data_IF_801426080045
#
_entry.id   IF_801426080045
#
_cell.length_a   1.000
_cell.length_b   1.000
_cell.length_c   1.000
_cell.angle_alpha   90.00
_cell.angle_beta   90.00
_cell.angle_gamma   90.00
#
_symmetry.space_group_name_H-M   'P 1'
#
loop_
_entity.id
_entity.type
_entity.pdbx_description
1 polymer ?
#
# COMPACT_ATOMS: atom_id res chain seq x y z
N UNK A 1 20.90 15.34 -7.12
CA UNK A 1 19.74 15.16 -5.69
C UNK A 1 19.16 14.70 -4.89
N UNK A 2 17.88 14.35 -5.97
CA UNK A 2 17.39 12.98 -5.62
C UNK A 2 17.77 11.74 -5.36
N UNK A 3 18.88 11.28 -5.70
CA UNK A 3 19.65 10.04 -5.14
C UNK A 3 19.97 10.63 -3.73
N UNK A 4 20.57 11.79 -3.21
CA UNK A 4 21.11 12.04 -2.13
C UNK A 4 20.08 11.90 -1.15
N UNK A 5 19.03 12.45 -1.45
CA UNK A 5 17.62 12.59 -0.41
C UNK A 5 17.09 11.50 -0.16
N UNK A 6 17.33 10.32 -1.45
CA UNK A 6 17.13 8.98 -1.20
C UNK A 6 18.12 8.26 -0.23
N UNK A 7 19.13 8.53 0.23
CA UNK A 7 20.08 7.99 0.71
C UNK A 7 20.00 8.58 1.89
N UNK A 8 19.45 9.88 2.35
CA UNK A 8 19.29 10.23 3.49
C UNK A 8 18.38 9.41 4.18
N UNK A 9 17.29 9.58 3.41
CA UNK A 9 15.81 8.76 3.90
C UNK A 9 16.32 7.28 4.56
N UNK A 10 17.20 6.55 3.83
CA UNK A 10 17.58 5.33 4.37
C UNK A 10 18.29 5.51 5.44
N UNK A 11 19.08 6.22 5.66
CA UNK A 11 19.88 6.65 6.38
C UNK A 11 19.19 6.72 7.99
N UNK A 12 18.01 7.74 7.92
CA UNK A 12 16.66 7.99 8.69
C UNK A 12 16.17 6.76 9.30
N UNK A 13 15.54 5.57 8.50
CA UNK A 13 15.07 4.89 8.12
C UNK A 13 15.91 3.51 8.95
N UNK A 14 17.32 3.50 9.20
CA UNK A 14 17.92 2.86 9.97
C UNK A 14 18.64 3.56 11.25
N UNK A 15 18.43 4.16 11.45
CA UNK A 15 18.39 5.60 12.84
C UNK A 15 17.38 4.75 13.54
N UNK A 16 16.30 4.94 12.84
CA UNK A 16 14.76 4.27 13.72
C UNK A 16 14.79 3.13 13.49
N UNK A 17 15.55 1.98 13.27
CA UNK A 17 15.51 1.38 13.97
C UNK A 17 16.19 0.47 14.54
N UNK A 18 17.55 1.50 14.90
CA UNK A 18 18.25 1.20 16.01
C UNK A 18 18.16 1.52 17.23
N UNK A 19 17.01 3.24 17.40
CA UNK A 19 16.73 3.66 18.40
C UNK A 19 15.34 3.10 18.84
N UNK A 20 15.19 2.90 20.08
CA UNK A 20 13.90 2.65 20.72
C UNK A 20 13.27 3.80 21.42
N UNK A 21 13.15 4.84 21.15
CA UNK A 21 13.49 6.15 21.71
C UNK A 21 11.82 6.92 21.07
N UNK A 22 10.86 6.95 21.40
CA UNK A 22 9.81 7.85 20.66
C UNK A 22 10.18 9.18 20.23
N UNK A 23 10.69 10.11 20.82
CA UNK A 23 10.71 11.30 20.90
C UNK A 23 11.74 11.00 19.75
N UNK A 24 13.25 10.26 19.75
CA UNK A 24 14.00 10.07 18.31
C UNK A 24 12.60 9.88 17.06
N UNK A 25 11.96 8.79 17.16
CA UNK A 25 10.97 8.37 15.99
C UNK A 25 9.80 9.83 15.82
N UNK A 26 9.59 10.24 16.55
CA UNK A 26 8.70 11.85 16.21
C UNK A 26 9.87 12.35 15.58
N UNK A 27 11.07 12.71 16.12
CA UNK A 27 11.86 13.84 15.28
C UNK A 27 11.96 13.72 14.08
N UNK A 28 12.11 11.95 13.34
CA UNK A 28 13.03 11.22 12.27
C UNK A 28 11.93 11.85 11.43
N UNK A 29 10.19 11.35 11.89
CA UNK A 29 9.07 11.58 10.96
C UNK A 29 8.83 12.80 10.41
N UNK A 30 9.16 13.84 11.60
CA UNK A 30 8.73 15.67 11.36
C UNK A 30 10.14 16.08 10.45
N UNK A 31 10.99 15.82 10.34
CA UNK A 31 12.12 15.42 9.20
C UNK A 31 11.64 15.17 7.79
N UNK A 32 11.44 13.97 7.90
CA UNK A 32 10.74 13.35 6.40
C UNK A 32 9.61 14.15 6.00
N UNK A 33 8.47 14.66 6.58
CA UNK A 33 7.54 15.09 6.15
C UNK A 33 7.64 16.99 5.59
N UNK A 34 8.99 16.99 6.40
CA UNK A 34 9.37 18.59 6.04
C UNK A 34 9.90 18.66 4.37
N UNK A 35 10.81 17.79 4.67
CA UNK A 35 11.54 17.02 3.20
C UNK A 35 10.54 17.13 2.22
N UNK A 36 9.47 16.24 2.52
CA UNK A 36 8.34 15.76 1.29
C UNK A 36 7.79 17.01 1.08
N UNK A 37 7.32 17.64 2.11
CA UNK A 37 6.60 18.85 1.82
C UNK A 37 7.49 20.24 0.99
N UNK A 38 8.80 20.42 1.39
CA UNK A 38 9.86 21.49 0.35
C UNK A 38 10.05 20.76 -1.00
N UNK A 39 10.08 19.54 -1.28
CA UNK A 39 10.54 19.07 -2.54
C UNK A 39 9.27 19.16 -3.31
N UNK A 40 8.19 18.98 -3.42
CA UNK A 40 6.80 18.81 -4.15
C UNK A 40 6.09 20.40 -4.40
N UNK A 41 6.53 21.31 -3.30
CA UNK A 41 6.34 22.67 -3.18
C UNK A 41 5.84 23.06 -5.11
N UNK A 42 6.94 22.62 -5.81
CA UNK A 42 7.08 23.25 -7.15
C UNK A 42 6.54 22.62 -8.01
N UNK A 43 5.82 21.34 -8.01
CA UNK A 43 5.48 20.46 -8.54
C UNK A 43 3.80 20.32 -8.84
N UNK A 44 3.16 20.76 -7.62
CA UNK A 44 1.74 19.91 -7.60
C UNK A 44 0.59 21.33 -6.80
N UNK A 45 -0.08 21.25 -6.72
CA UNK A 45 -1.56 22.14 -5.98
C UNK A 45 -0.95 22.47 -4.81
N UNK A 46 -0.96 23.48 -4.14
CA UNK A 46 -0.99 23.46 -2.94
C UNK A 46 -1.70 22.86 -1.66
N UNK A 47 -3.21 22.23 -2.26
CA UNK A 47 -4.51 22.36 -1.27
C UNK A 47 -3.63 20.07 -1.50
N UNK A 48 -2.97 19.93 -2.47
CA UNK A 48 -2.50 18.17 -1.53
C UNK A 48 -1.71 18.45 -0.81
N UNK A 49 -0.78 19.31 -0.96
CA UNK A 49 0.52 19.40 0.15
C UNK A 49 -0.27 19.92 1.74
N UNK A 50 -0.89 20.62 1.63
CA UNK A 50 -2.08 20.62 2.90
C UNK A 50 -2.42 20.22 3.37
N UNK A 51 -3.25 19.15 2.52
CA UNK A 51 -3.75 17.99 3.47
C UNK A 51 -3.06 16.97 3.57
N UNK A 52 -1.61 16.52 2.54
CA UNK A 52 -1.09 15.53 3.37
C UNK A 52 -0.30 16.11 4.60
N UNK A 53 0.51 17.31 4.56
CA UNK A 53 1.10 17.93 6.02
C UNK A 53 -0.12 17.89 7.41
N UNK A 54 -1.60 18.24 7.32
CA UNK A 54 -2.20 18.30 7.94
C UNK A 54 -2.07 17.39 9.30
N UNK A 55 -2.59 16.04 7.98
CA UNK A 55 -2.62 14.58 8.48
C UNK A 55 -1.43 14.51 9.27
N UNK A 56 -0.24 14.36 8.50
CA UNK A 56 1.31 14.17 9.11
C UNK A 56 1.57 14.52 10.67
N UNK A 57 1.35 15.80 10.54
CA UNK A 57 1.78 16.51 11.66
C UNK A 57 0.98 16.28 12.74
N UNK A 58 -0.55 16.72 12.97
CA UNK A 58 -1.67 16.03 13.50
C UNK A 58 -1.30 14.59 14.60
N UNK A 59 -1.23 13.70 13.11
CA UNK A 59 -0.90 12.19 14.03
C UNK A 59 0.61 12.32 14.42
N UNK A 60 1.44 12.77 13.90
CA UNK A 60 2.44 12.96 14.89
C UNK A 60 2.45 13.54 15.96
N UNK A 61 1.73 14.23 16.54
CA UNK A 61 1.60 14.95 17.52
C UNK A 61 0.61 13.93 18.53
N UNK A 62 -0.19 13.63 18.11
CA UNK A 62 -0.89 12.35 18.69
C UNK A 62 0.07 10.96 19.12
N UNK A 63 0.88 11.24 18.46
CA UNK A 63 1.95 9.72 18.38
C UNK A 63 2.50 9.67 19.93
N UNK A 64 3.08 11.95 20.36
CA UNK A 64 3.52 11.55 21.20
C UNK A 64 2.83 11.66 22.56
N UNK A 65 1.83 12.45 22.07
CA UNK A 65 0.72 12.33 23.53
C UNK A 65 0.57 11.67 24.08
N UNK A 66 0.39 10.01 23.43
CA UNK A 66 -0.71 8.91 23.96
C UNK A 66 0.61 8.26 24.20
N UNK A 67 0.83 7.95 25.65
CA UNK A 67 1.60 6.98 26.19
C UNK A 67 0.89 5.62 25.95
N UNK A 68 -0.16 5.28 25.57
CA UNK A 68 -0.21 4.14 25.20
C UNK A 68 0.15 3.35 23.53
N UNK A 69 0.72 2.29 24.44
CA UNK A 69 0.81 1.55 22.47
C UNK A 69 0.16 1.65 21.63
N UNK A 70 -1.15 1.05 22.19
CA UNK A 70 -1.74 0.53 21.10
C UNK A 70 -2.51 1.48 20.73
N UNK A 71 -2.91 3.09 21.26
CA UNK A 71 -3.30 3.70 20.46
C UNK A 71 -1.93 4.49 19.49
N UNK A 72 -0.74 4.11 19.91
CA UNK A 72 0.54 4.85 18.89
C UNK A 72 0.36 4.18 17.72
N UNK A 73 0.07 3.03 17.63
CA UNK A 73 -0.10 1.86 16.59
C UNK A 73 -0.91 2.36 15.86
N UNK A 74 -1.94 2.69 16.05
CA UNK A 74 -3.64 3.46 14.97
C UNK A 74 -2.92 4.28 14.64
N UNK A 75 -2.41 5.19 15.31
CA UNK A 75 -1.73 6.47 14.58
C UNK A 75 -1.01 6.49 13.74
N UNK A 76 0.16 5.89 14.35
CA UNK A 76 1.26 5.30 13.38
C UNK A 76 0.51 5.02 11.72
N UNK A 77 -0.55 3.78 12.03
CA UNK A 77 -1.20 3.26 10.93
C UNK A 77 -2.17 4.37 9.86
N UNK A 78 -2.34 5.33 11.00
CA UNK A 78 -3.18 6.43 9.79
C UNK A 78 -2.17 7.15 9.33
N UNK A 79 -0.87 7.44 9.91
CA UNK A 79 0.38 8.14 9.33
C UNK A 79 0.37 7.40 8.27
N UNK A 80 0.92 6.56 8.36
CA UNK A 80 1.96 5.58 7.14
C UNK A 80 0.46 5.22 6.07
N UNK A 81 -1.02 5.56 6.03
CA UNK A 81 -1.82 5.00 5.41
C UNK A 81 -2.24 3.88 5.27
N UNK A 82 -1.91 3.35 6.03
CA UNK A 82 -2.15 1.58 6.07
C UNK A 82 -3.92 1.20 5.93
N UNK A 83 -4.48 0.14 5.50
CA UNK A 83 -5.61 -0.45 5.55
C UNK A 83 -6.10 -0.18 6.75
N UNK A 84 -7.08 -0.13 7.56
CA UNK A 84 -8.20 0.67 7.12
C UNK A 84 -8.25 1.92 7.09
N UNK A 85 -6.94 2.84 7.51
CA UNK A 85 -7.07 4.29 7.23
C UNK A 85 -6.50 5.06 6.62
N UNK A 86 -6.38 4.21 4.91
CA UNK A 86 -5.72 4.35 3.81
C UNK A 86 -6.32 5.84 2.75
N UNK A 87 -7.44 6.34 3.25
CA UNK A 87 -8.95 6.81 2.23
C UNK A 87 -8.29 8.54 2.30
N UNK A 88 -7.29 8.91 3.23
CA UNK A 88 -7.09 10.18 2.91
C UNK A 88 -5.58 10.29 1.83
N UNK A 89 -4.87 9.38 1.55
CA UNK A 89 -3.82 9.21 0.67
C UNK A 89 -4.54 9.26 -1.25
N UNK A 90 -6.01 8.94 -1.49
CA UNK A 90 -6.40 9.59 -2.36
C UNK A 90 -6.31 10.56 -2.82
N UNK A 91 -6.83 11.46 -1.84
CA UNK A 91 -6.96 13.22 -2.11
C UNK A 91 -5.30 13.86 -2.27
N UNK A 92 -4.33 13.24 -2.11
CA UNK A 92 -3.09 13.78 -2.27
C UNK A 92 -2.82 13.30 -3.66
N UNK A 93 -2.70 11.99 -3.91
CA UNK A 93 -2.32 10.93 -4.77
C UNK A 93 -2.53 11.75 -6.20
N UNK A 94 -3.74 12.42 -5.98
CA UNK A 94 -4.24 13.23 -7.38
C UNK A 94 -3.59 14.13 -7.94
N UNK A 95 -2.73 14.82 -6.65
CA UNK A 95 -1.88 15.79 -6.71
C UNK A 95 -0.45 16.01 -7.41
N UNK A 96 -0.09 14.76 -7.00
CA UNK A 96 1.43 14.33 -7.14
C UNK A 96 1.53 13.67 -8.53
N UNK A 97 2.80 14.30 -9.04
CA UNK A 97 2.87 13.65 -10.71
C UNK A 97 4.33 13.07 -10.34
N UNK A 98 4.20 12.08 -11.34
CA UNK A 98 5.46 11.35 -12.19
C UNK A 98 6.34 10.46 -10.95
N UNK A 99 7.48 10.94 -10.89
CA UNK A 99 8.55 9.99 -9.62
C UNK A 99 8.07 10.60 -8.17
N UNK A 100 7.57 11.65 -8.23
CA UNK A 100 7.18 11.88 -6.57
C UNK A 100 6.00 11.24 -6.26
N UNK A 101 5.74 10.12 -6.83
CA UNK A 101 4.24 9.38 -6.73
C UNK A 101 5.27 7.89 -6.21
N UNK A 102 6.01 7.46 -6.41
CA UNK A 102 7.11 6.62 -6.26
C UNK A 102 7.39 6.78 -5.21
N UNK A 103 8.05 8.28 -4.99
CA UNK A 103 8.96 8.37 -3.83
C UNK A 103 8.02 8.41 -2.49
N UNK A 104 6.26 9.02 -2.69
CA UNK A 104 5.59 8.87 -1.65
C UNK A 104 4.99 7.69 -1.44
N UNK A 105 4.51 6.58 -2.42
CA UNK A 105 4.28 5.22 -2.36
C UNK A 105 5.34 4.47 -1.72
N UNK A 106 6.16 4.69 -1.31
CA UNK A 106 7.55 3.55 -0.96
C UNK A 106 8.51 4.52 0.04
N UNK A 107 9.08 5.40 -0.07
CA UNK A 107 10.49 5.88 0.63
C UNK A 107 10.03 6.23 2.05
N UNK A 108 8.82 7.05 1.73
CA UNK A 108 8.11 7.83 2.45
C UNK A 108 7.38 6.97 3.56
N UNK A 109 7.46 5.32 3.23
CA UNK A 109 6.54 4.74 4.50
C UNK A 109 7.88 3.62 4.94
N UNK A 110 8.92 4.12 4.75
CA UNK A 110 10.29 3.46 5.29
C UNK A 110 10.73 3.67 6.38
N UNK A 111 10.73 4.81 6.99
CA UNK A 111 10.50 5.31 8.31
C UNK A 111 9.78 4.89 9.51
N UNK A 112 8.38 4.53 8.97
CA UNK A 112 6.83 4.14 9.81
C UNK A 112 7.38 2.39 10.18
N UNK A 113 7.79 2.06 8.76
CA UNK A 113 8.05 0.59 8.72
C UNK A 113 8.10 -0.15 10.20
N UNK A 114 9.50 0.42 9.94
CA UNK A 114 10.38 -0.24 11.70
C UNK A 114 10.07 0.04 13.15
N UNK A 115 9.23 1.38 12.65
CA UNK A 115 8.38 1.49 14.25
C UNK A 115 6.96 1.37 14.04
N UNK A 116 6.22 0.76 13.27
CA UNK A 116 5.34 -0.37 13.01
C UNK A 116 5.80 -1.77 13.57
N UNK A 117 6.50 -2.05 13.22
CA UNK A 117 7.03 -3.53 13.23
C UNK A 117 7.47 -3.54 14.96
N UNK A 118 7.87 -2.98 15.51
CA UNK A 118 7.96 -2.91 16.64
C UNK A 118 6.82 -3.00 17.72
N UNK A 119 5.91 -1.81 17.33
CA UNK A 119 4.69 -1.63 17.59
C UNK A 119 3.86 -3.12 17.37
N UNK A 120 4.05 -4.07 16.27
CA UNK A 120 3.63 -4.95 16.08
C UNK A 120 3.16 -5.96 17.03
N UNK A 121 1.13 -6.31 17.42
CA UNK A 121 1.48 -7.27 18.39
C UNK A 121 -0.07 -8.09 17.90
N UNK A 122 -0.02 -9.48 18.18
CA UNK A 122 -1.04 -10.31 18.10
C UNK A 122 -2.43 -9.77 18.25
N UNK A 123 -2.73 -8.49 18.74
CA UNK A 123 -4.21 -7.85 18.94
C UNK A 123 -4.16 -6.91 17.80
N UNK A 124 -3.08 -6.29 17.15
CA UNK A 124 -3.42 -5.71 15.91
C UNK A 124 -3.81 -6.56 14.54
N UNK A 125 -3.57 -7.99 14.56
CA UNK A 125 -4.04 -9.39 13.58
C UNK A 125 -4.81 -8.68 12.96
N UNK A 126 -6.02 -8.57 13.20
CA UNK A 126 -7.43 -8.56 13.07
C UNK A 126 -7.99 -7.24 12.44
N UNK A 127 -7.09 -5.91 13.12
CA UNK A 127 -7.13 -4.97 12.08
C UNK A 127 -6.60 -4.94 10.91
N UNK A 128 -5.56 -5.40 10.67
CA UNK A 128 -4.72 -5.94 10.08
C UNK A 128 -5.72 -6.38 8.44
N UNK A 129 -5.95 -7.49 9.13
CA UNK A 129 -6.86 -8.60 8.24
C UNK A 129 -7.80 -7.97 7.52
N UNK A 130 -8.86 -7.00 8.52
CA UNK A 130 -10.06 -6.24 8.33
C UNK A 130 -9.49 -5.08 6.99
N UNK A 131 -8.31 -4.55 7.24
CA UNK A 131 -7.97 -3.91 6.50
C UNK A 131 -7.23 -4.39 4.61
N UNK A 132 -6.93 -5.23 4.53
CA UNK A 132 -6.62 -6.17 3.16
C UNK A 132 -7.94 -6.40 2.64
N UNK A 133 -8.76 -6.93 3.31
CA UNK A 133 -10.26 -7.12 3.21
C UNK A 133 -10.63 -5.89 2.33
N UNK A 134 -11.07 -4.77 2.91
CA UNK A 134 -11.47 -3.21 2.75
C UNK A 134 -10.68 -3.33 1.12
N UNK A 135 -9.25 -3.32 1.18
CA UNK A 135 -8.05 -3.20 0.16
C UNK A 135 -8.76 -4.10 -1.11
N UNK A 136 -9.21 -5.28 -0.90
CA UNK A 136 -9.87 -6.24 -2.06
C UNK A 136 -11.28 -5.89 -2.42
N UNK A 137 -12.04 -5.36 -1.73
CA UNK A 137 -12.99 -4.86 -2.38
C UNK A 137 -13.14 -3.42 -2.91
N UNK A 138 -12.41 -2.96 -2.40
CA UNK A 138 -12.31 -1.26 -2.80
C UNK A 138 -11.85 -1.44 -4.11
N UNK A 139 -10.91 -2.49 -5.01
CA UNK A 139 -10.43 -2.65 -5.91
C UNK A 139 -11.24 -2.59 -6.77
N UNK A 140 -12.32 -3.22 -6.69
CA UNK A 140 -13.69 -3.29 -7.73
C UNK A 140 -14.44 -2.01 -8.16
N UNK A 141 -14.34 -1.37 -7.30
CA UNK A 141 -14.63 0.40 -7.71
C UNK A 141 -14.02 1.51 -7.94
N UNK A 142 -12.49 0.91 -8.31
CA UNK A 142 -11.36 2.06 -8.40
C UNK A 142 -11.62 2.11 -10.01
N UNK A 143 -11.31 3.09 -10.84
CA UNK A 143 -11.13 3.12 -12.31
C UNK A 143 -9.82 4.00 -12.92
N UNK A 144 -9.23 4.87 -11.80
CA UNK A 144 -8.20 5.47 -11.91
C UNK A 144 -7.11 4.37 -11.79
N UNK A 145 -5.90 4.28 -12.96
CA UNK A 145 -4.40 3.95 -12.55
C UNK A 145 -3.53 4.30 -11.47
N UNK A 146 -3.63 5.75 -11.28
CA UNK A 146 -3.02 5.79 -9.73
C UNK A 146 -3.94 5.34 -8.64
N UNK A 147 -4.78 5.15 -8.62
CA UNK A 147 -5.66 5.23 -7.33
C UNK A 147 -5.48 3.46 -7.00
N UNK A 148 -5.51 2.78 -8.38
CA UNK A 148 -5.01 1.09 -8.79
C UNK A 148 -3.78 1.00 -7.74
N UNK A 149 -2.99 1.86 -8.32
CA UNK A 149 -1.49 1.66 -7.71
C UNK A 149 -1.73 1.93 -6.62
N UNK A 150 -2.20 2.63 -5.67
CA UNK A 150 -2.37 3.33 -4.06
C UNK A 150 -2.91 1.68 -3.93
N UNK A 151 -3.43 1.50 -3.96
CA UNK A 151 -4.55 0.49 -3.50
C UNK A 151 -3.82 -0.94 -2.96
N UNK A 152 -2.79 -1.05 -4.26
CA UNK A 152 -1.64 -2.36 -4.47
C UNK A 152 -0.78 -1.39 -3.26
N UNK A 153 -0.27 -0.44 -3.38
CA UNK A 153 0.53 -0.45 -2.11
C UNK A 153 0.71 -0.48 -0.61
N UNK A 154 -1.20 -0.13 -0.50
CA UNK A 154 -1.84 -0.73 0.82
C UNK A 154 -1.51 -2.12 1.24
N UNK A 155 -2.07 -2.48 0.19
CA UNK A 155 -2.38 -4.09 0.42
C UNK A 155 -0.99 -4.96 0.99
N UNK A 156 -0.01 -4.30 0.47
CA UNK A 156 1.43 -5.44 0.03
C UNK A 156 1.73 -4.49 1.12
N UNK A 157 1.73 -2.87 1.65
CA UNK A 157 2.33 -2.69 2.88
C UNK A 157 1.66 -3.64 4.13
N UNK A 158 0.18 -3.80 4.06
CA UNK A 158 -0.52 -4.56 5.06
C UNK A 158 0.04 -5.92 5.23
N UNK A 159 0.30 -6.64 3.93
CA UNK A 159 1.41 -7.89 4.11
C UNK A 159 2.51 -7.62 4.64
N UNK A 160 3.52 -6.87 4.51
CA UNK A 160 4.70 -6.51 5.26
C UNK A 160 4.51 -6.37 6.69
N UNK A 161 3.76 -5.60 7.28
CA UNK A 161 3.05 -5.40 9.22
C UNK A 161 3.20 -7.11 9.17
N UNK A 162 1.91 -7.59 8.30
CA UNK A 162 1.72 -9.32 8.92
C UNK A 162 2.64 -10.03 8.83
N UNK A 163 3.53 -10.31 8.08
CA UNK A 163 4.55 -10.85 8.33
C UNK A 163 5.68 -10.71 9.67
N UNK A 164 5.79 -9.20 9.38
CA UNK A 164 6.03 -8.45 10.83
C UNK A 164 6.02 -8.73 12.15
N UNK A 165 4.37 -9.44 12.35
CA UNK A 165 4.09 -10.08 13.78
C UNK A 165 4.62 -11.12 13.51
N UNK A 166 5.13 -12.33 12.66
CA UNK A 166 5.24 -13.80 13.23
C UNK A 166 7.06 -13.80 12.98
N UNK A 167 7.41 -12.99 12.07
CA UNK A 167 8.88 -13.52 11.46
C UNK A 167 9.74 -11.88 11.40
N UNK A 168 10.57 -11.36 12.00
CA UNK A 168 11.27 -10.18 11.74
C UNK A 168 11.98 -10.20 10.55
N UNK A 169 12.77 -12.02 10.81
CA UNK A 169 14.00 -12.17 9.21
C UNK A 169 13.06 -12.10 7.88
N UNK A 170 12.36 -12.69 7.65
CA UNK A 170 10.87 -12.98 6.49
C UNK A 170 10.83 -11.64 6.59
N UNK A 171 10.53 -10.42 6.81
CA UNK A 171 10.40 -9.13 6.76
C UNK A 171 11.52 -8.35 6.28
N UNK A 172 12.03 -8.58 6.09
CA UNK A 172 13.58 -7.93 5.93
C UNK A 172 14.11 -8.62 4.28
N UNK A 173 13.98 -9.66 4.21
CA UNK A 173 13.87 -10.33 2.86
C UNK A 173 12.64 -9.58 1.56
N UNK A 174 11.27 -9.63 2.69
CA UNK A 174 10.58 -9.63 1.67
C UNK A 174 9.82 -7.58 1.64
N UNK A 175 10.85 -6.86 2.01
CA UNK A 175 11.12 -5.15 2.13
C UNK A 175 11.84 -5.08 0.79
N UNK A 176 12.98 -6.07 1.13
CA UNK A 176 13.89 -5.59 -0.15
C UNK A 176 13.01 -6.23 -1.30
N UNK A 177 12.52 -7.01 -1.62
CA UNK A 177 11.63 -7.13 -3.26
C UNK A 177 10.41 -6.18 -3.16
N UNK A 178 9.92 -6.00 -2.23
CA UNK A 178 8.85 -5.30 -2.30
C UNK A 178 8.98 -3.63 -2.85
N UNK A 179 10.48 -3.09 -2.35
CA UNK A 179 11.06 -1.88 -2.96
C UNK A 179 11.36 -2.53 -4.14
N UNK A 180 11.85 -3.03 -4.35
CA UNK A 180 12.44 -3.70 -5.68
C UNK A 180 11.80 -3.62 -7.04
N UNK A 181 10.65 -4.31 -6.22
CA UNK A 181 9.61 -4.41 -7.21
C UNK A 181 8.79 -3.11 -7.67
N UNK A 182 8.53 -2.27 -6.66
CA UNK A 182 7.74 -1.07 -7.00
C UNK A 182 8.82 -0.15 -7.55
N UNK A 183 10.01 0.17 -7.58
CA UNK A 183 10.93 0.74 -8.14
C UNK A 183 10.97 0.73 -9.53
N UNK A 184 11.03 -0.48 -10.05
CA UNK A 184 11.14 -1.25 -11.48
C UNK A 184 9.65 -0.55 -11.82
N UNK A 185 8.71 -1.12 -11.19
CA UNK A 185 6.83 -0.99 -11.51
C UNK A 185 6.61 0.70 -11.73
N UNK A 186 6.95 1.63 -10.88
CA UNK A 186 6.90 2.96 -11.30
C UNK A 186 7.73 3.97 -12.08
N UNK A 187 9.11 3.26 -12.15
CA UNK A 187 10.02 4.18 -13.25
C UNK A 187 9.37 3.70 -14.50
N UNK A 188 8.56 2.26 -14.81
CA UNK A 188 8.42 2.14 -16.35
C UNK A 188 7.24 2.70 -16.11
N UNK A 189 6.05 2.79 -15.47
CA UNK A 189 4.38 3.49 -16.24
C UNK A 189 4.98 5.10 -16.04
N UNK A 190 5.56 5.75 -15.36
CA UNK A 190 5.68 7.01 -15.54
C UNK A 190 6.65 7.35 -16.76
N UNK A 191 7.74 6.58 -17.69
CA UNK A 191 8.51 7.10 -18.26
C UNK A 191 8.13 6.52 -19.67
N UNK A 192 6.77 5.70 -19.80
CA UNK A 192 6.07 5.02 -21.05
C UNK A 192 4.59 6.01 -21.02
N UNK A 193 4.65 7.22 -21.65
CA UNK A 193 3.28 7.89 -21.92
C UNK A 193 2.36 6.67 -23.22
N UNK A 194 3.05 5.36 -23.37
CA UNK A 194 2.26 4.06 -24.33
C UNK A 194 1.53 3.47 -23.69
N UNK A 195 0.41 3.62 -23.26
CA UNK A 195 -0.82 2.67 -22.48
C UNK A 195 -0.88 1.76 -22.54
N UNK A 196 -0.10 0.81 -23.24
CA UNK A 196 -0.81 -0.95 -23.12
C UNK A 196 0.68 -1.80 -22.33
N UNK A 197 2.00 -1.47 -22.38
CA UNK A 197 2.88 -1.83 -21.17
C UNK A 197 2.59 -1.05 -19.88
N UNK A 198 2.51 -0.50 -19.89
CA UNK A 198 1.90 -0.22 -18.76
C UNK A 198 0.44 -0.80 -17.71
N UNK A 199 0.36 -1.56 -18.34
CA UNK A 199 -1.03 -2.02 -17.81
C UNK A 199 -0.31 -3.94 -18.01
N UNK A 200 0.31 -4.09 -18.66
CA UNK A 200 1.29 -5.50 -18.76
C UNK A 200 1.62 -5.48 -17.16
N UNK A 201 2.53 -4.43 -16.81
CA UNK A 201 3.41 -4.20 -15.85
C UNK A 201 2.69 -4.31 -14.63
N UNK A 202 1.51 -3.54 -14.63
CA UNK A 202 0.60 -3.80 -13.59
C UNK A 202 -0.29 -4.81 -12.76
N UNK A 203 -0.37 -6.12 -13.92
CA UNK A 203 -0.63 -7.12 -13.83
C UNK A 203 0.47 -8.11 -12.99
N UNK A 204 1.90 -7.52 -13.28
CA UNK A 204 2.87 -8.39 -12.23
C UNK A 204 2.39 -7.90 -10.82
N UNK A 205 1.46 -6.39 -10.29
CA UNK A 205 1.73 -5.92 -8.89
C UNK A 205 0.11 -6.71 -8.71
N UNK A 206 -0.79 -7.42 -9.31
CA UNK A 206 -1.98 -7.66 -9.00
C UNK A 206 -2.20 -8.73 -8.25
N UNK A 207 -0.90 -9.51 -7.43
CA UNK A 207 -1.52 -10.95 -7.14
C UNK A 207 -1.83 -11.83 -8.54
N UNK A 208 -1.91 -11.34 -9.76
CA UNK A 208 -2.09 -12.81 -10.50
C UNK A 208 -1.14 -13.82 -10.40
N UNK A 209 -2.25 -15.04 -10.35
CA UNK A 209 -1.63 -16.56 -10.28
C UNK A 209 -0.43 -16.14 -10.86
N UNK A 210 0.86 -17.01 -10.66
CA UNK A 210 2.62 -17.07 -11.53
C UNK A 210 3.07 -15.32 -11.15
N UNK A 211 2.12 -14.86 -11.16
CA UNK A 211 3.23 -13.29 -10.77
C UNK A 211 4.22 -13.17 -9.71
N UNK A 212 5.61 -12.64 -10.09
CA UNK A 212 6.13 -12.18 -9.13
C UNK A 212 5.83 -12.20 -7.45
N UNK A 213 4.61 -11.09 -7.18
CA UNK A 213 4.06 -10.69 -6.11
C UNK A 213 3.31 -11.62 -5.76
N UNK A 214 2.80 -12.82 -6.44
CA UNK A 214 1.62 -13.58 -5.43
C UNK A 214 3.13 -14.94 -5.28
N UNK A 215 4.22 -14.90 -6.18
CA UNK A 215 5.10 -16.06 -5.52
C UNK A 215 5.42 -15.95 -4.33
N UNK A 216 5.79 -14.66 -4.17
CA UNK A 216 6.69 -13.86 -2.79
C UNK A 216 5.64 -14.05 -2.03
N UNK A 217 4.45 -13.61 -1.56
CA UNK A 217 3.57 -13.89 -0.53
C UNK A 217 3.14 -14.83 -0.54
N UNK A 218 2.89 -16.05 -1.15
CA UNK A 218 2.54 -17.35 -1.19
C UNK A 218 4.07 -18.00 -0.37
N UNK A 219 5.15 -18.25 -0.82
CA UNK A 219 6.40 -18.33 -0.15
C UNK A 219 6.67 -18.14 1.08
N UNK A 220 6.13 -16.67 1.68
CA UNK A 220 6.23 -15.95 3.16
C UNK A 220 4.99 -16.98 4.09
N UNK A 221 3.81 -17.15 3.26
CA UNK A 221 2.86 -17.64 3.69
C UNK A 221 3.10 -18.92 4.34
N UNK A 222 4.06 -19.85 3.45
CA UNK A 222 4.92 -21.15 4.18
C UNK A 222 5.78 -21.13 4.96
N UNK A 223 6.39 -20.05 5.03
CA UNK A 223 7.05 -19.77 6.20
C UNK A 223 7.06 -19.81 7.37
N UNK A 224 5.44 -18.92 7.23
CA UNK A 224 4.46 -18.23 9.02
C UNK A 224 3.94 -19.40 9.15
N UNK A 225 3.75 -20.87 8.49
CA UNK A 225 2.20 -21.29 8.23
C UNK A 225 2.89 -21.86 9.99
N UNK A 226 3.10 -22.08 10.85
CA UNK A 226 3.13 -22.70 12.10
C UNK A 226 2.66 -21.88 12.87
N UNK A 227 2.39 -20.59 12.97
CA UNK A 227 1.99 -19.24 14.06
C UNK A 227 0.09 -19.15 13.15
N UNK A 228 -0.37 -19.00 12.74
CA UNK A 228 -1.38 -18.67 12.10
C UNK A 228 -2.84 -19.30 11.50
N UNK A 229 -2.94 -20.56 11.52
CA UNK A 229 -4.06 -21.48 11.40
C UNK A 229 -5.01 -20.60 10.26
N UNK A 230 -6.49 -20.49 10.51
CA UNK A 230 -7.63 -20.95 9.49
C UNK A 230 -7.35 -19.37 9.00
N UNK A 231 -7.00 -17.89 9.12
CA UNK A 231 -7.15 -16.93 8.86
C UNK A 231 -6.60 -16.50 7.85
N UNK A 232 -5.31 -17.23 7.73
CA UNK A 232 -4.37 -17.33 6.48
C UNK A 232 -4.66 -17.94 5.58
N UNK A 233 -5.38 -19.29 5.45
CA UNK A 233 -5.81 -19.49 4.66
C UNK A 233 -7.32 -18.89 3.66
N UNK A 234 -7.58 -18.03 4.46
CA UNK A 234 -8.54 -17.62 4.19
C UNK A 234 -7.91 -16.15 3.36
N UNK A 235 -6.85 -15.81 3.91
CA UNK A 235 -5.98 -14.96 3.44
C UNK A 235 -5.72 -15.01 1.76
N UNK A 236 -5.21 -16.29 1.40
CA UNK A 236 -4.85 -16.89 0.35
C UNK A 236 -5.88 -16.81 -0.46
N UNK A 237 -7.46 -17.54 -0.47
CA UNK A 237 -8.54 -17.53 -0.80
C UNK A 237 -8.78 -15.88 -1.69
N UNK A 238 -8.61 -15.29 -0.85
CA UNK A 238 -9.33 -13.44 -0.74
C UNK A 238 -7.70 -13.09 -2.13
N UNK A 239 -6.81 -13.54 -2.49
CA UNK A 239 -6.13 -12.79 -2.72
C UNK A 239 -6.11 -12.90 -4.71
N UNK A 240 -6.42 -13.99 -5.42
CA UNK A 240 -7.15 -14.35 -6.61
C UNK A 240 -8.58 -13.06 -6.69
N UNK A 241 -9.04 -12.51 -5.73
CA UNK A 241 -10.24 -11.44 -5.76
C UNK A 241 -9.52 -10.35 -6.06
N UNK A 242 -8.26 -10.12 -6.35
CA UNK A 242 -7.55 -8.88 -6.89
C UNK A 242 -7.53 -9.15 -8.11
N UNK A 243 -6.87 -10.13 -8.60
CA UNK A 243 -6.75 -10.66 -9.82
C UNK A 243 -7.97 -10.59 -11.02
N UNK A 244 -9.43 -11.10 -10.20
CA UNK A 244 -10.61 -11.26 -10.85
C UNK A 244 -11.04 -9.34 -10.89
N UNK A 245 -10.87 -8.68 -10.19
CA UNK A 245 -10.82 -6.78 -10.71
C UNK A 245 -10.25 -6.47 -11.42
N UNK A 246 -9.09 -6.65 -11.57
CA UNK A 246 -8.38 -6.82 -13.23
C UNK A 246 -9.23 -6.72 -14.40
N UNK A 247 -9.44 -7.94 -14.20
CA UNK A 247 -10.46 -8.93 -15.36
C UNK A 247 -11.69 -7.83 -15.75
N UNK A 248 -12.40 -7.38 -14.15
CA UNK A 248 -12.89 -6.09 -13.95
C UNK A 248 -13.23 -4.95 -14.85
N UNK A 249 -12.16 -4.67 -14.55
CA UNK A 249 -11.40 -3.24 -14.97
C UNK A 249 -11.41 -3.06 -16.73
N UNK A 250 -10.51 -4.64 -17.63
CA UNK A 250 -10.83 -4.79 -18.76
C UNK A 250 -12.26 -4.79 -19.19
N UNK A 251 -13.11 -5.74 -18.42
CA UNK A 251 -14.18 -5.81 -19.06
C UNK A 251 -14.99 -4.48 -18.87
N UNK A 252 -14.93 -3.31 -18.28
CA UNK A 252 -15.23 -2.31 -18.68
C UNK A 252 -14.79 -0.99 -19.12
N UNK A 253 -13.43 -1.50 -19.83
CA UNK A 253 -12.75 -0.66 -20.41
C UNK A 253 -13.38 -1.29 -22.17
N UNK A 254 -13.37 -2.47 -21.80
CA UNK A 254 -14.11 -3.07 -23.72
C UNK A 254 -15.62 -2.56 -24.15
N UNK A 255 -16.13 -2.33 -22.41
CA UNK A 255 -17.54 -2.43 -22.63
C UNK A 255 -17.75 -0.84 -23.15
N UNK A 256 -16.87 0.02 -22.75
CA UNK A 256 -17.43 1.53 -22.78
C UNK A 256 -16.81 2.22 -24.20
N UNK A 257 -16.50 1.82 -25.14
CA UNK A 257 -16.82 1.75 -26.68
C UNK A 257 -18.37 1.05 -27.56
N UNK A 258 -18.92 0.32 -26.38
CA UNK A 258 -20.31 -0.46 -26.73
C UNK A 258 -20.95 -0.05 -26.02
N UNK A 259 -21.92 0.50 -25.51
CA UNK A 259 -23.26 0.51 -25.28
C UNK A 259 -23.70 2.11 -24.57
N UNK A 260 -24.62 2.41 -25.04
CA UNK A 260 -25.77 3.50 -24.55
C UNK A 260 -26.77 3.13 -23.62
N UNK A 261 -27.03 1.69 -23.65
CA UNK A 261 -28.11 1.71 -23.11
C UNK A 261 -28.81 0.28 -22.11
N UNK A 262 -27.26 -0.08 -21.43
CA UNK A 262 -27.34 -0.99 -20.29
C UNK A 262 -26.80 -0.51 -18.83
N UNK A 263 -26.04 0.84 -18.50
CA UNK A 263 -25.36 1.02 -17.67
C UNK A 263 -25.32 0.89 -16.27
N UNK A 264 -27.06 0.07 -15.87
CA UNK A 264 -27.11 -0.23 -14.43
C UNK A 264 -26.94 -1.91 -14.03
N UNK A 265 -27.09 -2.82 -14.77
CA UNK A 265 -27.48 -3.81 -14.78
C UNK A 265 -26.01 -5.18 -14.72
N UNK A 266 -24.66 -4.29 -15.03
CA UNK A 266 -23.42 -4.30 -15.12
C UNK A 266 -22.76 -5.00 -14.12
N UNK A 267 -23.07 -4.47 -12.94
CA UNK A 267 -22.50 -4.76 -11.36
C UNK A 267 -23.19 -5.83 -11.23
N UNK A 268 -24.65 -5.76 -11.00
CA UNK A 268 -25.01 -7.42 -10.41
C UNK A 268 -24.46 -8.13 -11.07
N UNK A 269 -24.67 -8.14 -12.47
CA UNK A 269 -24.03 -9.19 -13.44
C UNK A 269 -22.83 -9.71 -13.42
N UNK A 270 -22.34 -9.09 -13.17
CA UNK A 270 -20.22 -9.06 -13.10
C UNK A 270 -20.30 -10.06 -11.25
N UNK A 271 -20.91 -9.44 -10.20
CA UNK A 271 -20.58 -9.66 -8.65
C UNK A 271 -21.09 -11.22 -8.94
N UNK A 272 -22.58 -11.42 -9.03
CA UNK A 272 -22.61 -12.98 -9.44
C UNK A 272 -21.66 -13.53 -10.34
N UNK A 273 -21.43 -13.58 -11.47
CA UNK A 273 -20.18 -13.96 -12.26
C UNK A 273 -18.59 -14.31 -11.29
N UNK A 274 -18.46 -13.11 -10.56
CA UNK A 274 -16.99 -13.39 -9.65
C UNK A 274 -17.39 -14.56 -8.31
N UNK A 275 -18.90 -14.56 -8.05
CA UNK A 275 -19.17 -15.52 -7.14
C UNK A 275 -19.41 -17.12 -7.83
N UNK A 276 -19.60 -16.91 -9.10
CA UNK A 276 -19.75 -18.30 -9.74
C UNK A 276 -18.44 -18.89 -9.68
N UNK A 277 -17.16 -18.18 -10.63
CA UNK A 277 -15.78 -18.45 -10.14
C UNK A 277 -15.20 -18.59 -9.38
N UNK A 278 -15.42 -18.30 -8.69
CA UNK A 278 -15.21 -18.37 -6.82
C UNK A 278 -15.59 -20.20 -6.57
N UNK A 279 -16.59 -20.10 -7.03
CA UNK A 279 -17.35 -22.06 -6.56
C UNK A 279 -16.35 -23.06 -7.29
N UNK A 280 -15.60 -22.60 -8.27
CA UNK A 280 -14.67 -23.57 -9.15
C UNK A 280 -13.59 -24.04 -8.63
N UNK A 281 -13.13 -23.37 -7.63
CA UNK A 281 -11.86 -23.01 -6.55
C UNK A 281 -12.91 -23.58 -5.12
#
# INVERSE_FOLDING_TARGET
MLFFVFLFFLFLSFVNFCVLDSLVWWSIFVVCTFFFVFFIKNVGSYNYLVSYYIVQEVCGYYFLVFDSWKLQFMFLMLKCGCAPFHFWLFSVISGIDKWFVLWFLTIQKLPYLFVLVNFCSDFFFFIIFFGMVVCYLQFFLLRGYRDMLLVISTESFNWLLLVGLFSFNELFFYVFFYYFIFFLVVFYVYDCDYGSLSYEILFVLFNVPMSITFFLKVLLVFGSWSFVGIYYYLLMILMPLMSLGVGYFFFVYSMSGYNYGTKYYDYFFYIFFCFSFLSFF
#
